data_IF_404205098712
#
_entry.id   IF_404205098712
#
_cell.length_a   1.000
_cell.length_b   1.000
_cell.length_c   1.000
_cell.angle_alpha   90.00
_cell.angle_beta   90.00
_cell.angle_gamma   90.00
#
_symmetry.space_group_name_H-M   'P 1'
#
loop_
_entity.id
_entity.type
_entity.pdbx_description
1 polymer ?
#
# COMPACT_ATOMS: atom_id res chain seq x y z
N UNK A 1 18.12 -5.02 1.96
CA UNK A 1 17.66 -4.67 0.48
C UNK A 1 16.82 -6.06 -0.40
N UNK A 2 17.51 -6.79 -0.49
CA UNK A 2 17.06 -8.27 -0.72
C UNK A 2 15.43 -9.35 0.08
N UNK A 3 15.83 -8.90 1.18
CA UNK A 3 14.44 -9.15 1.78
C UNK A 3 13.13 -8.51 1.68
N UNK A 4 13.24 -6.86 1.82
CA UNK A 4 12.14 -6.31 1.21
C UNK A 4 11.35 -6.22 -0.55
N UNK A 5 12.88 -6.69 -1.21
CA UNK A 5 12.29 -7.32 -2.73
C UNK A 5 11.43 -8.29 -2.86
N UNK A 6 11.92 -9.88 -1.85
CA UNK A 6 11.32 -10.76 -1.27
C UNK A 6 9.54 -10.64 -1.08
N UNK A 7 9.75 -9.54 0.13
CA UNK A 7 7.66 -9.10 0.50
C UNK A 7 7.39 -8.92 -0.70
N UNK A 8 7.61 -8.08 -1.72
CA UNK A 8 6.80 -7.39 -2.71
C UNK A 8 6.81 -8.04 -3.96
N UNK A 9 7.48 -9.22 -3.74
CA UNK A 9 7.07 -10.55 -4.80
C UNK A 9 6.20 -10.78 -4.24
N UNK A 10 6.15 -11.82 -2.68
CA UNK A 10 4.65 -12.16 -2.16
C UNK A 10 4.19 -11.80 -1.98
N UNK A 11 3.86 -10.56 -2.35
CA UNK A 11 2.57 -9.39 -2.19
C UNK A 11 2.08 -9.48 -3.64
N UNK A 12 2.69 -9.25 -4.57
CA UNK A 12 2.91 -9.37 -6.48
C UNK A 12 1.51 -10.62 -6.20
N UNK A 13 2.40 -11.37 -6.54
CA UNK A 13 1.84 -12.82 -6.55
C UNK A 13 0.40 -13.00 -5.76
N UNK A 14 0.39 -12.54 -4.56
CA UNK A 14 -0.94 -12.83 -4.01
C UNK A 14 -2.38 -11.93 -4.23
N UNK A 15 -1.47 -10.59 -4.34
CA UNK A 15 -2.65 -10.08 -5.09
C UNK A 15 -2.85 -10.20 -6.59
N UNK A 16 -2.31 -10.37 -7.18
CA UNK A 16 -3.00 -10.89 -8.72
C UNK A 16 -4.09 -11.26 -8.40
N UNK A 17 -4.76 -10.51 -9.43
CA UNK A 17 -6.32 -10.69 -9.99
C UNK A 17 -7.24 -10.67 -8.44
N UNK A 18 -7.16 -10.13 -7.52
CA UNK A 18 -7.51 -9.50 -6.61
C UNK A 18 -7.74 -8.10 -6.13
N UNK A 19 -8.65 -7.56 -5.59
CA UNK A 19 -8.97 -6.12 -5.48
C UNK A 19 -8.48 -5.89 -4.29
N UNK A 20 -8.11 -6.89 -2.76
CA UNK A 20 -7.57 -6.74 -1.52
C UNK A 20 -6.98 -7.72 -1.29
N UNK A 21 -6.32 -8.08 -0.22
CA UNK A 21 -5.55 -8.91 0.65
C UNK A 21 -6.45 -10.02 0.81
N UNK A 22 -7.37 -9.61 1.43
CA UNK A 22 -8.51 -10.41 1.69
C UNK A 22 -9.97 -10.76 1.65
N UNK A 23 -10.78 -11.30 0.94
CA UNK A 23 -11.81 -11.45 0.43
C UNK A 23 -11.97 -10.29 -0.69
N UNK A 24 -13.39 -9.69 -0.52
CA UNK A 24 -13.81 -8.92 -1.92
C UNK A 24 -13.71 -7.53 -1.14
N UNK A 25 -13.05 -7.43 -0.46
CA UNK A 25 -13.34 -5.63 0.42
C UNK A 25 -11.95 -5.29 1.24
N UNK A 26 -12.03 -3.91 1.20
CA UNK A 26 -10.63 -3.41 2.39
C UNK A 26 -11.14 -4.07 3.79
N UNK A 27 -9.17 -4.50 3.98
CA UNK A 27 -9.57 -5.15 5.65
C UNK A 27 -8.27 -4.59 6.20
N UNK A 28 -8.41 -4.57 7.28
CA UNK A 28 -6.76 -4.31 8.26
C UNK A 28 -5.60 -4.57 7.62
N UNK A 29 -5.87 -5.57 6.71
CA UNK A 29 -4.63 -6.42 5.82
C UNK A 29 -3.97 -5.61 5.24
N UNK A 30 -4.81 -5.07 4.42
CA UNK A 30 -4.91 -4.26 3.46
C UNK A 30 -4.03 -2.86 4.23
N UNK A 31 -4.47 -1.96 5.05
CA UNK A 31 -4.27 -1.03 5.70
C UNK A 31 -2.45 -1.51 6.63
N UNK A 32 -2.36 -2.58 6.96
CA UNK A 32 -1.23 -2.71 7.63
C UNK A 32 -0.21 -2.92 6.56
N UNK A 33 -0.17 -3.45 5.45
CA UNK A 33 0.76 -3.59 4.18
C UNK A 33 0.97 -2.15 3.75
N UNK A 34 -0.33 -1.30 3.62
CA UNK A 34 -0.15 0.28 2.60
C UNK A 34 0.62 0.93 3.62
N UNK A 35 0.44 1.16 4.80
CA UNK A 35 1.61 1.98 5.76
C UNK A 35 2.87 2.46 5.15
N UNK A 36 3.56 1.10 4.98
CA UNK A 36 4.75 1.20 4.45
C UNK A 36 4.59 1.11 3.01
N UNK A 37 4.06 0.08 2.01
CA UNK A 37 4.49 -0.07 0.58
C UNK A 37 3.87 1.19 0.12
N UNK A 38 2.97 1.98 0.31
CA UNK A 38 3.08 3.60 -0.46
C UNK A 38 3.74 4.13 -0.30
N UNK A 39 4.87 4.35 0.73
CA UNK A 39 6.06 5.49 1.29
C UNK A 39 7.42 4.56 0.41
N UNK A 40 6.94 3.22 -0.25
CA UNK A 40 8.48 2.45 -0.45
C UNK A 40 9.49 2.97 -1.24
N UNK A 41 9.03 4.42 -2.26
CA UNK A 41 9.81 5.30 -3.17
C UNK A 41 11.30 5.72 -2.03
N UNK A 42 10.44 6.30 -0.72
CA UNK A 42 11.39 6.98 0.27
C UNK A 42 12.48 5.97 0.71
N UNK A 43 12.37 4.53 0.87
CA UNK A 43 13.08 3.56 1.09
C UNK A 43 14.08 3.40 0.09
N UNK A 44 13.93 3.87 -1.54
CA UNK A 44 14.97 3.35 -2.73
C UNK A 44 13.91 1.85 -3.29
N UNK A 45 12.88 1.77 -2.76
CA UNK A 45 12.02 0.33 -3.65
C UNK A 45 11.71 1.18 -5.05
N UNK A 46 11.98 0.60 -5.91
CA UNK A 46 11.24 0.72 -7.17
C UNK A 46 10.29 -0.05 -7.43
N UNK A 47 9.21 0.42 -7.53
CA UNK A 47 7.76 -0.15 -7.24
C UNK A 47 7.26 -0.26 -8.70
N UNK A 48 8.20 -0.14 -10.08
CA UNK A 48 7.58 -0.43 -11.51
C UNK A 48 7.10 -1.57 -11.99
N UNK A 49 7.94 -2.54 -11.82
CA UNK A 49 8.53 -4.54 -11.61
C UNK A 49 6.75 -4.47 -11.31
N UNK A 50 6.15 -3.70 -9.93
CA UNK A 50 4.91 -4.39 -9.39
C UNK A 50 3.91 -3.86 -9.39
N UNK A 51 3.28 -4.44 -10.75
CA UNK A 51 2.20 -3.90 -11.67
C UNK A 51 0.70 -4.40 -10.93
N UNK A 52 0.50 -5.23 -10.02
CA UNK A 52 -0.53 -6.07 -9.15
C UNK A 52 -0.78 -4.67 -7.84
N UNK A 53 0.83 -4.81 -6.93
CA UNK A 53 1.06 -3.92 -6.34
C UNK A 53 0.79 -2.52 -6.13
N UNK A 54 1.16 -1.89 -7.24
CA UNK A 54 0.49 -0.24 -7.72
C UNK A 54 -0.78 -0.49 -8.09
N UNK A 55 -1.37 -1.32 -8.99
CA UNK A 55 -2.68 -0.99 -8.87
C UNK A 55 -3.30 -0.89 -7.26
N UNK A 56 -3.30 -1.83 -6.81
CA UNK A 56 -3.77 -2.17 -5.14
C UNK A 56 -3.53 -0.64 -4.32
N UNK A 57 -2.52 -0.34 -4.29
CA UNK A 57 -1.88 0.80 -3.85
C UNK A 57 -2.94 2.08 -4.26
N UNK A 58 -3.49 2.15 -5.52
CA UNK A 58 -4.02 3.14 -6.14
C UNK A 58 -5.69 3.07 -5.80
N UNK A 59 -5.77 1.92 -5.41
CA UNK A 59 -7.27 1.48 -4.86
C UNK A 59 -7.55 1.99 -3.45
N UNK A 60 -6.61 1.15 -2.70
CA UNK A 60 -6.59 1.76 -1.23
C UNK A 60 -6.62 3.37 -1.32
N UNK A 61 -5.77 4.23 -2.21
CA UNK A 61 -5.92 5.83 -1.87
C UNK A 61 -6.74 6.42 -2.29
N UNK A 62 -7.71 5.51 -3.49
CA UNK A 62 -9.16 6.23 -3.11
C UNK A 62 -10.21 5.73 -2.75
N UNK A 63 -10.49 4.87 -1.52
CA UNK A 63 -11.28 4.95 -0.25
C UNK A 63 -11.74 6.09 0.08
N UNK A 64 -12.77 6.25 0.65
CA UNK A 64 -13.12 6.98 1.63
C UNK A 64 -12.67 7.32 2.94
N UNK A 65 -12.27 8.28 3.31
CA UNK A 65 -11.20 8.96 4.64
C UNK A 65 -10.16 8.23 4.06
N UNK A 66 -9.55 8.07 3.21
CA UNK A 66 -7.82 7.78 2.96
C UNK A 66 -7.11 9.36 3.37
N UNK A 67 -6.46 9.15 4.11
CA UNK A 67 -5.44 10.35 4.31
C UNK A 67 -4.09 10.20 4.26
N UNK A 68 -3.25 11.49 3.60
CA UNK A 68 -1.39 10.87 3.31
C UNK A 68 -0.94 10.47 4.80
N UNK A 69 0.64 9.87 4.73
CA UNK A 69 0.81 9.74 5.51
C UNK A 69 1.50 11.52 7.01
N UNK A 70 1.21 12.36 5.82
CA UNK A 70 1.68 13.85 6.47
C UNK A 70 0.47 14.24 7.23
N UNK A 71 -0.59 13.74 6.98
CA UNK A 71 -2.14 14.29 7.60
C UNK A 71 -1.44 14.50 9.12
N UNK A 72 -2.58 15.50 9.66
CA UNK A 72 -2.67 16.60 10.99
C UNK A 72 -3.94 16.92 10.70
N UNK A 73 -4.96 16.16 12.10
CA UNK A 73 -6.17 16.87 12.46
C UNK A 73 -5.84 18.92 12.78
N UNK A 74 -6.79 19.28 11.98
CA UNK A 74 -6.48 20.85 11.85
C UNK A 74 -6.66 21.25 13.80
N UNK A 75 -7.10 20.80 14.41
CA UNK A 75 -6.80 20.94 15.41
C UNK A 75 -4.73 20.91 16.33
N UNK A 76 -4.33 20.21 15.41
CA UNK A 76 -2.97 20.13 16.12
C UNK A 76 -1.95 21.30 15.33
N UNK A 77 -2.85 21.60 14.39
CA UNK A 77 -2.15 23.27 13.63
C UNK A 77 -2.04 24.56 14.28
N UNK A 78 -1.15 24.78 15.33
CA UNK A 78 -0.81 25.70 16.24
C UNK A 78 0.63 26.02 15.95
#
# INVERSE_FOLDING_TARGET
MEEGYGALKVMERHIQGRDFFVGERLTIADIALYAHTHIAHEGEFDLSPFAAVRAWLRRVEREPGHVQIDWRPLEQAA
#
